data_IF_511829127055
#
_entry.id   IF_511829127055
#
_cell.length_a   1.000
_cell.length_b   1.000
_cell.length_c   1.000
_cell.angle_alpha   90.00
_cell.angle_beta   90.00
_cell.angle_gamma   90.00
#
_symmetry.space_group_name_H-M   'P 1'
#
loop_
_entity.id
_entity.type
_entity.pdbx_description
1 polymer ?
#
# COMPACT_ATOMS: atom_id res chain seq x y z
N UNK A 1 2.56 10.11 1.47
CA UNK A 1 2.34 10.15 -0.20
C UNK A 1 3.70 10.21 -0.75
N UNK A 2 4.78 10.97 -0.26
CA UNK A 2 5.81 10.78 -0.88
C UNK A 2 6.54 9.48 -0.70
N UNK A 3 6.86 8.68 0.34
CA UNK A 3 7.63 7.58 0.50
C UNK A 3 6.52 6.42 0.03
N UNK A 4 5.35 6.55 -0.19
CA UNK A 4 4.27 5.54 -0.59
C UNK A 4 4.77 5.44 -2.69
N UNK A 5 4.60 7.03 -2.97
CA UNK A 5 5.15 7.27 -4.72
C UNK A 5 6.62 6.77 -4.75
N UNK A 6 7.58 7.17 -4.01
CA UNK A 6 8.85 6.18 -4.24
C UNK A 6 9.01 4.90 -4.59
N UNK A 7 8.38 3.93 -3.19
CA UNK A 7 8.28 2.52 -3.40
C UNK A 7 7.21 1.91 -4.42
N UNK A 8 6.15 3.12 -4.70
CA UNK A 8 4.91 2.07 -5.71
C UNK A 8 6.11 2.38 -7.19
N UNK A 9 6.81 3.75 -7.24
CA UNK A 9 8.06 3.77 -8.45
C UNK A 9 9.30 2.32 -8.85
N UNK A 10 9.50 2.48 -7.96
CA UNK A 10 10.72 1.14 -7.60
C UNK A 10 10.02 0.04 -7.45
N UNK A 11 8.50 -0.75 -6.79
CA UNK A 11 7.74 -1.34 -7.57
C UNK A 11 7.75 -2.01 -8.93
N UNK A 12 7.14 -0.77 -9.75
CA UNK A 12 7.47 -0.68 -11.05
C UNK A 12 8.52 -1.04 -11.75
N UNK A 13 9.98 -0.47 -11.67
CA UNK A 13 10.78 -0.79 -12.10
C UNK A 13 11.07 -2.23 -11.99
N UNK A 14 10.58 -2.86 -10.65
CA UNK A 14 10.83 -4.24 -10.44
C UNK A 14 10.48 -5.13 -10.83
N UNK A 15 8.64 -4.86 -11.26
CA UNK A 15 8.00 -5.41 -12.39
C UNK A 15 8.68 -5.92 -14.01
N UNK A 16 9.19 -4.68 -13.78
CA UNK A 16 9.94 -4.66 -15.75
C UNK A 16 11.16 -5.60 -15.36
N UNK A 17 12.14 -5.46 -14.44
CA UNK A 17 13.05 -6.74 -14.03
C UNK A 17 12.92 -7.98 -14.14
N UNK A 18 11.60 -8.76 -13.72
CA UNK A 18 11.18 -9.85 -13.39
C UNK A 18 10.44 -10.17 -14.35
N UNK A 19 9.93 -9.44 -15.67
CA UNK A 19 9.38 -9.77 -16.82
C UNK A 19 10.44 -10.11 -17.89
N UNK A 20 11.67 -9.33 -17.42
CA UNK A 20 12.74 -9.32 -18.71
C UNK A 20 13.90 -10.53 -18.15
N UNK A 21 13.65 -11.14 -16.48
CA UNK A 21 14.50 -12.01 -16.99
C UNK A 21 13.69 -13.44 -16.31
N UNK A 22 12.40 -13.32 -16.20
CA UNK A 22 12.49 -14.77 -16.10
C UNK A 22 12.46 -15.41 -14.80
N UNK A 23 12.04 -14.92 -13.84
CA UNK A 23 12.56 -15.23 -12.75
C UNK A 23 11.56 -16.88 -12.06
N UNK A 24 12.01 -17.61 -11.88
CA UNK A 24 10.92 -18.90 -11.62
C UNK A 24 10.79 -18.70 -10.17
N UNK A 25 9.37 -19.27 -9.57
CA UNK A 25 9.30 -19.37 -8.28
C UNK A 25 10.11 -19.96 -7.55
N UNK A 26 11.16 -20.97 -8.17
CA UNK A 26 11.79 -21.80 -7.35
C UNK A 26 13.35 -22.04 -7.48
N UNK A 27 14.43 -21.58 -8.61
CA UNK A 27 16.10 -20.86 -8.95
C UNK A 27 15.99 -20.38 -9.37
N UNK A 28 17.29 -19.76 -9.10
CA UNK A 28 17.67 -19.82 -8.14
C UNK A 28 18.21 -19.04 -6.32
N UNK A 29 18.44 -20.04 -5.34
CA UNK A 29 18.34 -19.30 -4.34
C UNK A 29 17.17 -18.51 -3.79
N UNK A 30 16.23 -19.04 -3.00
CA UNK A 30 15.67 -17.88 -1.53
C UNK A 30 16.62 -16.78 -0.77
N UNK A 31 17.71 -16.88 -1.37
CA UNK A 31 18.81 -16.07 -0.64
C UNK A 31 19.42 -15.29 -1.52
N UNK A 32 19.31 -14.89 -2.96
CA UNK A 32 19.46 -14.15 -3.77
C UNK A 32 18.48 -12.74 -4.04
N UNK A 33 19.69 -11.68 -4.74
CA UNK A 33 19.30 -10.34 -4.94
C UNK A 33 17.93 -10.13 -5.60
N UNK A 34 17.47 -10.89 -6.24
CA UNK A 34 16.00 -11.18 -6.50
C UNK A 34 14.55 -10.88 -5.59
N UNK A 35 15.05 -11.29 -4.15
CA UNK A 35 14.46 -11.38 -3.27
C UNK A 35 13.88 -9.28 -2.59
N UNK A 36 14.86 -8.59 -3.06
CA UNK A 36 14.90 -7.54 -2.56
C UNK A 36 13.17 -6.64 -3.31
N UNK A 37 13.05 -6.93 -4.34
CA UNK A 37 12.05 -7.08 -5.40
C UNK A 37 10.20 -6.99 -4.44
N UNK A 38 9.71 -8.34 -3.80
CA UNK A 38 8.72 -7.94 -2.87
C UNK A 38 8.77 -7.49 -1.73
N UNK A 39 10.53 -6.76 -1.26
CA UNK A 39 10.75 -5.97 -0.35
C UNK A 39 9.97 -4.81 -0.20
N UNK A 40 10.11 -3.85 -1.44
CA UNK A 40 9.38 -3.22 -1.96
C UNK A 40 7.84 -2.67 -1.62
N UNK A 41 7.15 -3.68 -1.82
CA UNK A 41 5.82 -3.97 -1.19
C UNK A 41 5.83 -3.80 0.06
N UNK A 42 6.55 -4.47 0.96
CA UNK A 42 6.82 -4.79 2.23
C UNK A 42 6.77 -3.34 2.38
N UNK A 43 7.41 -2.55 2.36
CA UNK A 43 7.70 -1.00 2.65
C UNK A 43 6.53 -0.35 2.59
N UNK A 44 5.86 -0.47 1.42
CA UNK A 44 4.66 0.46 1.18
C UNK A 44 3.17 -0.68 2.27
N UNK A 45 3.48 -1.51 2.39
CA UNK A 45 2.34 -1.98 3.80
C UNK A 45 2.57 -1.42 4.77
N UNK A 46 3.82 -1.38 5.37
CA UNK A 46 4.00 -0.79 6.49
C UNK A 46 4.02 0.55 6.62
N UNK A 47 4.23 1.50 5.30
CA UNK A 47 4.28 2.84 4.98
C UNK A 47 2.54 3.01 5.12
N UNK A 48 1.38 2.47 4.22
CA UNK A 48 -0.03 2.49 4.76
C UNK A 48 -0.49 2.20 6.21
N UNK A 49 0.19 1.45 6.67
CA UNK A 49 -0.18 0.94 8.05
C UNK A 49 -0.05 2.05 9.00
N UNK A 50 1.34 3.08 9.31
CA UNK A 50 1.54 3.59 9.69
C UNK A 50 0.98 5.27 9.25
N UNK A 51 0.11 5.26 7.68
CA UNK A 51 -0.28 6.30 7.18
C UNK A 51 -1.65 6.08 7.95
N UNK A 52 -2.14 5.06 7.96
CA UNK A 52 -3.80 4.68 8.79
C UNK A 52 -3.96 4.78 10.30
N UNK A 53 -2.51 4.75 10.82
CA UNK A 53 -2.55 5.02 12.50
C UNK A 53 -2.45 7.07 12.66
N UNK A 54 -1.88 7.42 11.81
CA UNK A 54 -1.54 8.52 12.03
C UNK A 54 -3.39 9.54 11.37
N UNK A 55 -3.66 8.94 10.49
CA UNK A 55 -4.83 9.59 10.26
C UNK A 55 -6.07 9.34 11.82
N UNK A 56 -6.06 7.80 12.34
CA UNK A 56 -6.88 7.55 13.32
C UNK A 56 -6.19 8.66 14.59
N UNK A 57 -5.14 8.48 14.64
CA UNK A 57 -4.95 10.05 15.71
C UNK A 57 -5.28 11.33 15.66
N UNK A 58 -5.23 11.42 14.42
CA UNK A 58 -5.94 12.88 14.19
C UNK A 58 -7.02 13.00 14.21
N UNK A 59 -8.07 12.21 13.91
CA UNK A 59 -9.22 12.08 14.13
C UNK A 59 -9.54 12.15 15.46
N UNK A 60 -9.14 10.73 16.25
CA UNK A 60 -9.61 10.67 17.83
C UNK A 60 -9.16 11.25 18.44
N UNK A 61 -8.25 11.79 18.39
CA UNK A 61 -6.96 12.27 19.33
C UNK A 61 -6.20 13.54 19.25
N UNK A 62 -6.97 14.57 18.37
CA UNK A 62 -6.46 16.01 17.81
C UNK A 62 -5.44 16.61 18.38
N UNK A 63 -6.05 16.90 20.12
CA UNK A 63 -4.66 17.51 20.99
C UNK A 63 -3.16 16.68 21.05
N UNK A 64 -3.58 15.01 21.72
CA UNK A 64 -2.42 14.22 21.45
C UNK A 64 -1.67 14.54 19.69
N UNK A 65 -2.51 14.53 18.58
CA UNK A 65 -1.70 14.42 17.54
C UNK A 65 -0.85 15.68 17.13
N UNK A 66 -1.61 16.97 17.33
CA UNK A 66 -0.84 18.25 17.27
C UNK A 66 0.44 18.17 18.26
N UNK A 67 0.57 18.04 19.48
CA UNK A 67 1.44 17.77 20.21
C UNK A 67 2.92 16.73 19.91
N UNK A 68 2.46 15.49 19.11
CA UNK A 68 3.45 14.78 18.96
C UNK A 68 3.64 14.57 17.57
N UNK A 69 3.21 14.39 16.48
CA UNK A 69 3.20 14.66 15.52
C UNK A 69 4.18 15.48 15.08
N UNK A 70 5.08 15.70 15.07
CA UNK A 70 5.79 16.79 14.19
C UNK A 70 6.57 15.75 12.60
N UNK A 71 6.87 16.73 11.68
CA UNK A 71 7.50 16.66 10.60
C UNK A 71 8.91 15.13 10.68
N UNK A 72 9.84 16.14 11.03
CA UNK A 72 10.76 15.24 12.15
C UNK A 72 10.62 13.54 12.60
N UNK A 73 9.26 13.22 13.13
CA UNK A 73 8.81 12.31 13.42
C UNK A 73 8.46 11.13 12.14
N UNK A 74 7.63 12.22 11.36
CA UNK A 74 7.46 11.17 9.95
C UNK A 74 8.13 11.22 9.25
N UNK A 75 9.35 11.95 9.38
CA UNK A 75 10.14 11.29 8.22
C UNK A 75 11.09 10.40 9.10
N UNK A 76 11.21 10.08 10.00
CA UNK A 76 12.05 8.68 11.18
C UNK A 76 11.11 7.64 11.00
N UNK A 77 9.78 8.10 11.03
CA UNK A 77 9.00 6.81 10.71
C UNK A 77 8.80 6.21 9.28
N UNK A 78 9.63 7.24 8.11
CA UNK A 78 9.20 6.45 6.82
C UNK A 78 10.64 5.83 7.18
N UNK A 79 11.78 6.37 7.52
CA UNK A 79 13.32 6.05 7.51
C UNK A 79 13.21 4.51 8.34
N UNK A 80 12.68 4.35 9.35
CA UNK A 80 12.47 3.39 9.88
C UNK A 80 11.37 1.73 9.07
N UNK A 81 10.86 2.94 8.01
CA UNK A 81 10.24 1.61 7.50
C UNK A 81 11.13 0.77 6.05
N UNK A 82 11.50 1.67 5.67
CA UNK A 82 12.82 1.09 4.88
C UNK A 82 14.23 0.38 5.98
N UNK A 83 14.32 0.92 6.93
CA UNK A 83 15.73 -0.12 7.90
C UNK A 83 14.81 -1.16 7.91
N UNK A 84 13.75 -1.31 8.52
CA UNK A 84 13.19 -2.70 9.03
C UNK A 84 12.67 -3.74 7.66
N UNK A 85 12.64 -3.17 6.70
CA UNK A 85 12.50 -3.86 5.78
C UNK A 85 13.47 -4.54 4.96
N UNK A 86 14.68 -3.93 5.10
CA UNK A 86 15.67 -3.79 4.28
C UNK A 86 16.59 -5.10 5.61
N UNK A 87 16.31 -4.87 6.71
CA UNK A 87 16.94 -5.57 7.71
C UNK A 87 16.62 -7.17 8.15
N UNK A 88 15.30 -7.00 7.62
CA UNK A 88 14.45 -8.44 7.26
C UNK A 88 15.18 -8.97 6.76
N UNK A 89 15.41 -8.75 4.67
CA UNK A 89 15.68 -9.47 4.03
C UNK A 89 17.81 -9.68 4.53
N UNK A 90 17.96 -9.12 5.57
CA UNK A 90 20.09 -9.15 5.21
C UNK A 90 19.12 -10.10 6.19
N UNK A 91 18.53 -10.22 7.28
CA UNK A 91 18.42 -11.76 7.72
C UNK A 91 17.88 -12.76 6.99
N UNK A 92 16.71 -12.74 6.01
CA UNK A 92 16.61 -14.27 5.05
C UNK A 92 17.66 -14.41 4.66
N UNK A 93 18.57 -14.01 4.02
CA UNK A 93 19.80 -13.93 3.15
C UNK A 93 20.70 -14.91 3.86
N UNK A 94 21.01 -14.74 5.46
CA UNK A 94 22.20 -15.28 5.89
C UNK A 94 21.45 -16.63 6.48
N UNK A 95 20.63 -16.84 6.35
CA UNK A 95 19.93 -18.01 6.82
C UNK A 95 19.35 -19.06 6.02
N UNK A 96 19.87 -20.14 6.35
CA UNK A 96 19.66 -21.53 5.74
C UNK A 96 18.25 -21.67 4.99
N UNK A 97 17.89 -22.16 3.81
CA UNK A 97 16.76 -22.10 3.16
C UNK A 97 16.10 -22.76 4.13
N UNK A 98 15.74 -23.90 4.63
CA UNK A 98 14.59 -24.06 5.56
C UNK A 98 14.03 -23.51 6.82
N UNK A 99 15.22 -22.82 7.69
CA UNK A 99 14.40 -21.49 8.26
C UNK A 99 14.48 -20.24 7.55
N UNK A 100 14.52 -20.08 6.38
CA UNK A 100 14.01 -19.13 5.58
C UNK A 100 12.58 -19.52 5.12
N UNK A 101 12.17 -20.74 4.88
CA UNK A 101 10.61 -21.18 4.87
C UNK A 101 9.98 -20.62 5.97
N UNK A 102 10.19 -21.17 7.20
CA UNK A 102 10.02 -20.69 8.77
C UNK A 102 9.54 -18.93 8.63
N UNK A 103 10.84 -18.53 8.48
CA UNK A 103 10.71 -16.67 8.36
C UNK A 103 9.46 -16.29 7.35
N UNK A 104 9.92 -16.89 6.03
CA UNK A 104 8.80 -16.09 5.30
C UNK A 104 7.10 -16.79 5.29
N UNK A 105 7.02 -17.90 5.93
CA UNK A 105 5.40 -18.50 6.44
C UNK A 105 5.40 -17.46 7.52
N UNK A 106 5.75 -17.34 8.57
CA UNK A 106 5.69 -15.90 9.61
C UNK A 106 5.75 -14.79 8.96
N UNK A 107 6.27 -13.78 8.05
CA UNK A 107 5.98 -12.98 7.48
C UNK A 107 4.91 -12.45 6.69
N UNK A 108 4.65 -13.85 5.67
CA UNK A 108 3.18 -13.67 5.25
C UNK A 108 1.81 -13.79 6.15
N UNK A 109 2.11 -14.53 7.61
CA UNK A 109 1.07 -14.36 8.29
C UNK A 109 1.18 -12.65 9.40
N UNK A 110 2.37 -12.12 9.20
CA UNK A 110 2.20 -10.83 9.94
C UNK A 110 1.86 -10.05 8.80
N UNK A 111 1.92 -10.18 7.49
CA UNK A 111 1.35 -9.11 6.41
C UNK A 111 -0.50 -9.29 6.61
N UNK A 112 -0.66 -10.47 6.78
CA UNK A 112 -2.12 -10.40 6.88
C UNK A 112 -2.79 -10.16 8.31
N UNK A 113 -2.09 -10.22 9.21
CA UNK A 113 -2.45 -9.15 10.10
C UNK A 113 -2.75 -8.17 10.08
N UNK A 114 -1.26 -7.61 9.33
CA UNK A 114 -1.28 -6.06 9.07
C UNK A 114 -2.70 -5.68 7.90
N UNK A 115 -2.50 -6.33 7.43
CA UNK A 115 -3.84 -6.09 6.38
C UNK A 115 -5.49 -6.28 7.02
N UNK A 116 -5.58 -7.14 7.68
CA UNK A 116 -7.13 -7.19 8.49
C UNK A 116 -6.78 -5.84 9.56
N UNK A 117 -5.79 -5.20 10.34
CA UNK A 117 -5.92 -4.25 11.03
C UNK A 117 -6.42 -2.88 10.44
N UNK A 118 -5.49 -3.13 9.46
CA UNK A 118 -5.48 -1.82 8.51
C UNK A 118 -7.63 -1.64 7.83
N UNK A 119 -7.82 -2.71 7.31
CA UNK A 119 -9.69 -2.84 7.31
C UNK A 119 -10.13 -2.42 8.60
N UNK A 120 -9.90 -2.92 9.58
CA UNK A 120 -10.54 -2.81 11.32
C UNK A 120 -10.28 -1.56 11.28
N UNK A 121 -9.14 -0.75 11.23
CA UNK A 121 -9.44 0.68 11.50
C UNK A 121 -9.96 1.26 10.56
N UNK A 122 -10.16 0.92 8.52
CA UNK A 122 -10.55 1.85 7.93
C UNK A 122 -12.05 2.15 8.08
N UNK A 123 -12.66 0.91 8.94
CA UNK A 123 -14.09 1.19 9.21
C UNK A 123 -14.43 1.78 10.53
N UNK A 124 -13.46 1.33 11.30
CA UNK A 124 -13.55 1.80 12.57
C UNK A 124 -13.47 3.55 12.69
N UNK A 125 -12.67 3.89 11.70
CA UNK A 125 -12.51 5.66 10.90
C UNK A 125 -13.73 6.10 10.47
N UNK A 126 -14.43 5.02 9.66
CA UNK A 126 -15.70 5.42 9.06
C UNK A 126 -16.58 5.53 9.73
N UNK A 127 -16.87 4.94 10.80
CA UNK A 127 -17.54 4.82 11.95
C UNK A 127 -17.89 6.19 12.57
N UNK A 128 -16.56 6.22 13.13
CA UNK A 128 -16.34 7.54 13.65
C UNK A 128 -16.66 9.22 13.00
N UNK A 129 -16.30 9.34 11.61
CA UNK A 129 -16.57 9.78 11.18
C UNK A 129 -17.89 10.36 10.51
N UNK A 130 -18.48 8.98 10.27
CA UNK A 130 -19.84 9.45 9.88
C UNK A 130 -21.07 9.71 10.92
N UNK A 131 -20.82 9.16 12.60
CA UNK A 131 -21.17 9.64 14.08
C UNK A 131 -21.13 10.95 13.96
N UNK A 132 -19.54 12.15 13.28
CA UNK A 132 -19.42 13.46 13.51
C UNK A 132 -20.47 13.89 12.65
N UNK A 133 -20.24 13.72 11.38
CA UNK A 133 -21.26 14.13 10.33
C UNK A 133 -22.69 14.22 10.64
N UNK A 134 -23.23 12.89 11.35
CA UNK A 134 -24.52 12.99 12.08
C UNK A 134 -24.95 14.08 12.59
N UNK A 135 -24.14 14.65 13.61
CA UNK A 135 -24.37 15.50 14.72
C UNK A 135 -23.63 16.42 14.57
N UNK A 136 -23.28 17.17 13.19
CA UNK A 136 -23.12 18.67 12.34
C UNK A 136 -24.46 18.57 11.92
N UNK A 137 -24.98 20.09 12.18
CA UNK A 137 -25.76 21.12 11.10
C UNK A 137 -25.84 20.79 10.21
N UNK A 138 -27.22 21.11 9.02
CA UNK A 138 -26.51 20.90 7.64
C UNK A 138 -26.25 22.21 7.19
N UNK A 139 -24.37 21.62 6.47
CA UNK A 139 -24.04 23.32 6.18
C UNK A 139 -23.42 22.39 4.97
N UNK A 140 -22.78 23.64 4.00
CA UNK A 140 -22.05 23.13 2.98
C UNK A 140 -20.54 22.17 3.38
N UNK A 141 -20.12 22.44 4.16
CA UNK A 141 -18.83 21.47 4.84
C UNK A 141 -19.31 20.38 5.01
N UNK A 142 -20.53 19.86 5.32
CA UNK A 142 -21.42 18.70 5.74
C UNK A 142 -21.10 18.02 4.07
N UNK A 143 -21.66 18.36 3.41
CA UNK A 143 -21.87 17.55 1.85
C UNK A 143 -20.16 17.41 1.16
N UNK A 144 -19.22 18.08 1.75
CA UNK A 144 -17.68 17.76 1.43
C UNK A 144 -17.36 17.00 2.12
N UNK A 145 -17.62 16.83 3.80
CA UNK A 145 -17.51 15.21 4.29
C UNK A 145 -18.12 14.07 4.24
N UNK A 146 -18.98 14.24 3.65
CA UNK A 146 -19.84 13.00 2.70
C UNK A 146 -19.45 12.39 1.69
N UNK A 147 -19.11 13.39 0.68
CA UNK A 147 -18.22 13.01 -0.04
C UNK A 147 -16.87 12.43 -0.01
N UNK A 148 -16.05 13.01 0.77
CA UNK A 148 -14.88 12.15 1.87
C UNK A 148 -15.24 10.77 2.40
N UNK A 149 -16.22 11.06 2.90
CA UNK A 149 -16.40 9.45 3.58
C UNK A 149 -16.76 8.53 1.93
N UNK A 150 -17.34 8.67 1.18
CA UNK A 150 -17.69 8.21 -0.22
C UNK A 150 -16.69 7.20 -0.29
N UNK A 151 -15.35 8.70 -0.70
CA UNK A 151 -14.35 8.16 -1.27
C UNK A 151 -13.92 6.85 -0.59
N UNK A 152 -13.77 7.29 1.21
CA UNK A 152 -12.75 6.03 1.62
C UNK A 152 -13.85 4.89 1.48
N UNK A 153 -14.97 4.42 1.49
CA UNK A 153 -15.54 3.66 1.21
C UNK A 153 -15.50 3.15 0.09
N UNK A 154 -15.34 4.22 -1.31
CA UNK A 154 -14.65 3.05 -2.57
C UNK A 154 -12.98 2.90 -2.15
N UNK A 155 -12.29 3.50 -1.70
CA UNK A 155 -10.58 2.82 -1.56
C UNK A 155 -10.78 1.65 -0.91
N UNK A 156 -11.89 0.98 0.04
CA UNK A 156 -11.56 -0.20 0.88
C UNK A 156 -12.01 -1.06 -0.33
N UNK A 157 -13.37 -0.74 -0.97
CA UNK A 157 -13.62 -1.48 -1.79
C UNK A 157 -13.11 -2.43 -3.06
N UNK A 158 -11.86 -1.00 -3.36
CA UNK A 158 -11.09 -1.20 -4.35
C UNK A 158 -9.81 -2.51 -3.83
N UNK A 159 -9.76 -1.50 -2.84
CA UNK A 159 -8.53 -2.34 -2.04
C UNK A 159 -8.95 -3.79 -1.69
N UNK A 160 -10.05 -4.47 -0.83
CA UNK A 160 -10.88 -5.97 -0.83
C UNK A 160 -10.96 -6.45 -2.46
N UNK A 161 -11.29 -6.05 -3.15
CA UNK A 161 -11.36 -6.59 -4.47
C UNK A 161 -9.56 -6.79 -5.65
N UNK A 162 -8.83 -5.75 -5.01
CA UNK A 162 -7.51 -6.30 -5.71
C UNK A 162 -6.97 -7.22 -4.94
N UNK A 163 -6.64 -7.19 -3.71
CA UNK A 163 -6.19 -8.10 -2.62
C UNK A 163 -6.87 -9.09 -2.32
N UNK A 164 -8.33 -9.48 -2.13
CA UNK A 164 -8.53 -10.97 -1.66
C UNK A 164 -8.66 -11.94 -2.54
N UNK A 165 -8.13 -12.04 -4.04
CA UNK A 165 -7.89 -13.23 -4.69
C UNK A 165 -6.46 -13.69 -3.91
N UNK A 166 -5.56 -13.01 -3.79
CA UNK A 166 -4.14 -12.83 -3.19
C UNK A 166 -3.84 -13.31 -1.70
N UNK A 167 -4.94 -12.89 -1.01
CA UNK A 167 -5.51 -13.62 0.55
C UNK A 167 -5.92 -14.99 0.75
N UNK A 168 -7.10 -15.24 -0.47
CA UNK A 168 -6.86 -16.61 -0.46
C UNK A 168 -6.39 -17.43 -0.89
N UNK A 169 -5.35 -17.23 -2.35
CA UNK A 169 -4.29 -18.16 -2.31
C UNK A 169 -3.40 -18.47 -1.76
N UNK A 170 -3.30 -17.17 -0.72
CA UNK A 170 -1.97 -17.46 0.57
C UNK A 170 -2.45 -18.33 1.49
N UNK A 171 -3.45 -18.22 1.85
CA UNK A 171 -4.37 -19.21 3.04
C UNK A 171 -4.82 -20.46 2.73
N UNK A 172 -4.75 -21.11 1.25
CA UNK A 172 -5.34 -22.13 0.43
C UNK A 172 -3.55 -22.63 0.57
N UNK A 173 -2.68 -22.01 0.24
CA UNK A 173 -1.24 -22.68 0.38
C UNK A 173 -0.69 -22.96 1.61
N UNK A 174 -0.96 -21.73 2.45
CA UNK A 174 -0.75 -22.46 4.04
C UNK A 174 -1.74 -23.03 4.65
N UNK A 175 -3.02 -23.55 4.51
CA UNK A 175 -3.54 -24.60 5.29
C UNK A 175 -3.63 -25.65 4.36
N UNK A 176 -3.50 -26.34 3.33
CA UNK A 176 -3.18 -27.58 2.43
C UNK A 176 -2.20 -27.79 1.64
N UNK A 177 -1.13 -27.35 1.71
CA UNK A 177 -0.19 -27.54 0.64
C UNK A 177 -0.41 -27.58 -0.56
N UNK A 178 -1.89 -27.60 -1.58
CA UNK A 178 -2.23 -27.68 -2.80
C UNK A 178 -2.43 -26.17 -3.38
N UNK A 179 -2.28 -25.26 -2.75
CA UNK A 179 -2.48 -23.96 -3.76
C UNK A 179 -1.80 -23.85 -5.01
N UNK A 180 -2.46 -23.04 -6.15
CA UNK A 180 -1.63 -23.39 -7.25
C UNK A 180 -0.36 -22.55 -7.37
N UNK A 181 0.62 -23.83 -7.75
CA UNK A 181 1.99 -23.28 -8.43
C UNK A 181 2.37 -23.01 -9.51
N UNK A 182 2.48 -21.19 -9.83
CA UNK A 182 3.13 -20.77 -10.73
C UNK A 182 4.27 -20.80 -11.39
N UNK A 183 4.83 -21.15 -12.43
CA UNK A 183 6.41 -21.54 -12.77
C UNK A 183 6.91 -20.04 -12.73
N UNK A 184 6.20 -18.64 -13.00
CA UNK A 184 6.87 -17.65 -12.35
C UNK A 184 5.88 -16.41 -11.98
N UNK A 185 6.78 -15.98 -10.80
CA UNK A 185 5.95 -15.03 -9.89
C UNK A 185 5.15 -13.62 -10.69
N UNK A 186 6.07 -13.25 -11.97
CA UNK A 186 5.63 -12.30 -12.93
C UNK A 186 3.96 -12.66 -13.70
N UNK A 187 3.74 -14.05 -13.22
CA UNK A 187 2.29 -14.57 -14.30
C UNK A 187 1.49 -15.08 -13.17
N UNK A 188 2.14 -14.60 -11.98
CA UNK A 188 1.02 -14.99 -11.43
C UNK A 188 -0.16 -13.86 -10.87
N UNK A 189 -1.45 -14.78 -11.63
CA UNK A 189 -2.05 -13.45 -11.61
C UNK A 189 -3.32 -12.78 -10.34
N UNK A 190 -2.70 -13.43 -9.36
CA UNK A 190 -3.52 -12.81 -8.00
C UNK A 190 -2.34 -12.17 -7.38
N UNK A 191 -0.72 -12.19 -7.86
CA UNK A 191 -0.09 -11.12 -7.22
C UNK A 191 0.12 -10.05 -8.58
N UNK A 192 -0.40 -10.45 -9.36
CA UNK A 192 -0.02 -9.04 -10.51
C UNK A 192 -1.43 -8.07 -9.77
N UNK A 193 -2.77 -8.69 -9.76
CA UNK A 193 -4.11 -7.86 -9.08
C UNK A 193 -3.85 -6.98 -8.04
N UNK A 194 -2.73 -7.97 -6.57
CA UNK A 194 -2.40 -7.29 -5.88
C UNK A 194 -0.95 -5.79 -5.95
N UNK A 195 -0.03 -6.15 -7.04
CA UNK A 195 0.36 -5.10 -7.75
C UNK A 195 0.09 -3.91 -8.19
N UNK A 196 -1.50 -4.21 -8.94
CA UNK A 196 -2.27 -3.28 -9.57
C UNK A 196 -2.88 -2.17 -8.39
N UNK A 197 -2.98 -2.37 -7.33
CA UNK A 197 -2.93 -1.58 -6.33
C UNK A 197 -1.84 -0.12 -5.99
N UNK A 198 -0.81 -0.55 -6.57
CA UNK A 198 0.69 0.60 -6.74
C UNK A 198 0.29 1.55 -7.76
N UNK A 199 -0.70 1.63 -8.96
CA UNK A 199 -1.35 2.28 -9.55
C UNK A 199 -2.78 2.79 -9.05
N UNK A 200 -3.55 2.22 -8.47
CA UNK A 200 -4.51 2.66 -7.98
C UNK A 200 -4.30 3.99 -6.63
N UNK A 201 -3.28 3.69 -6.17
CA UNK A 201 -3.02 4.77 -5.11
C UNK A 201 -2.42 6.22 -5.79
N UNK A 202 -1.73 6.37 -6.67
CA UNK A 202 -1.35 7.25 -7.33
C UNK A 202 -2.82 8.75 -7.84
N UNK A 203 -3.72 7.55 -8.72
CA UNK A 203 -4.98 7.58 -9.03
C UNK A 203 -5.66 8.64 -8.00
N UNK A 204 -6.06 7.21 -7.10
CA UNK A 204 -6.76 7.79 -5.48
C UNK A 204 -5.95 9.42 -5.09
N UNK A 205 -4.59 9.74 -5.24
CA UNK A 205 -4.12 10.40 -4.52
C UNK A 205 -4.18 12.16 -5.24
N UNK A 206 -4.28 11.70 -7.00
CA UNK A 206 -4.73 12.82 -7.90
C UNK A 206 -5.79 12.86 -7.61
N UNK A 207 -7.42 12.05 -7.33
CA UNK A 207 -8.12 12.57 -7.42
C UNK A 207 -9.09 13.30 -6.29
N UNK A 208 -8.60 12.32 -5.19
CA UNK A 208 -8.99 12.79 -3.28
C UNK A 208 -8.46 14.59 -3.36
N UNK A 209 -7.09 14.94 -3.44
CA UNK A 209 -6.46 15.88 -3.65
C UNK A 209 -6.84 17.39 -4.41
N UNK A 210 -7.79 17.76 -4.67
CA UNK A 210 -8.07 19.23 -5.63
C UNK A 210 -6.32 19.90 -5.64
N UNK A 211 -5.74 19.70 -4.80
CA UNK A 211 -4.39 20.90 -4.69
C UNK A 211 -3.64 20.13 -5.59
N UNK A 212 -3.48 18.75 -5.32
CA UNK A 212 -2.42 17.96 -6.07
C UNK A 212 -2.70 17.82 -7.44
N UNK A 213 -4.28 17.76 -7.96
CA UNK A 213 -4.69 17.78 -9.18
C UNK A 213 -4.55 18.69 -10.19
N UNK A 214 -5.01 20.11 -9.36
CA UNK A 214 -4.37 21.02 -9.97
C UNK A 214 -3.09 21.26 -10.56
N UNK A 215 -1.84 20.72 -9.52
CA UNK A 215 -0.68 20.77 -9.60
C UNK A 215 -0.28 19.92 -10.49
N UNK A 216 -0.82 19.00 -10.80
CA UNK A 216 -0.52 17.67 -12.05
C UNK A 216 -0.88 18.16 -13.43
N UNK A 217 -1.85 19.10 -13.11
CA UNK A 217 -2.65 19.54 -14.44
C UNK A 217 -1.91 21.08 -15.09
N UNK A 218 -1.19 21.68 -14.05
CA UNK A 218 -0.32 22.81 -14.60
C UNK A 218 0.94 22.62 -15.27
N UNK A 219 1.43 21.25 -14.11
CA UNK A 219 2.65 21.32 -14.42
C UNK A 219 3.30 20.18 -15.49
N UNK A 220 2.10 19.04 -15.42
CA UNK A 220 2.11 18.02 -16.39
C UNK A 220 1.39 18.04 -17.94
N UNK A 221 0.09 17.80 -17.21
CA UNK A 221 -0.88 18.10 -18.57
C UNK A 221 -0.72 18.98 -19.49
N UNK A 222 -0.35 20.62 -19.09
CA UNK A 222 -0.83 21.68 -19.59
C UNK A 222 0.26 21.65 -20.34
N UNK A 223 1.82 21.02 -20.62
CA UNK A 223 2.95 20.77 -21.24
C UNK A 223 2.48 19.70 -22.45
N UNK A 224 2.04 19.09 -22.03
CA UNK A 224 1.24 17.12 -22.45
C UNK A 224 0.22 17.61 -23.89
N UNK A 225 -0.68 18.47 -22.96
CA UNK A 225 -1.75 18.95 -23.78
C UNK A 225 -1.90 20.41 -23.57
N UNK A 226 -1.20 21.24 -24.90
CA UNK A 226 -1.48 22.67 -25.02
C UNK A 226 -2.42 22.85 -25.52
N UNK A 227 -3.71 23.42 -24.87
CA UNK A 227 -4.95 24.15 -24.98
C UNK A 227 -4.39 24.65 -26.68
N UNK A 228 -5.41 24.16 -27.69
CA UNK A 228 -5.54 24.81 -28.86
C UNK A 228 -5.63 26.04 -28.33
N UNK A 229 -5.19 27.60 -28.77
CA UNK A 229 -5.93 28.58 -28.85
C UNK A 229 -6.30 28.83 -30.06
N UNK A 230 -7.73 28.89 -29.94
CA UNK A 230 -8.85 28.46 -30.87
C UNK A 230 -8.18 30.19 -31.58
N UNK A 231 -8.04 30.24 -32.89
CA UNK A 231 -8.01 31.06 -33.81
C UNK A 231 -9.60 31.76 -33.80
#
# INVERSE_FOLDING_TARGET
MLNTSISDTLTGFSIYYLGLFDVQEGYPSRNGTFYILPSFLGVNVLTFLFAQFDRYFAVCHPFFYNRFMSRSFVIGICAFCWIYTYSILMVQNMVPISKAAQINAFGVMTLQIIVLTKVLMTIKLYIIARNQLGREAPSTERENKKESLRIIVFVVMCFLALWAPSFVNIIVRQLTYHGLKFRNEATNLFAILARFNALVTPALYIWGSPALSCAVWRTVWRRVCPKRKGR
#
